data_IF_335299224384
#
_entry.id   IF_335299224384
#
_cell.length_a   1.000
_cell.length_b   1.000
_cell.length_c   1.000
_cell.angle_alpha   90.00
_cell.angle_beta   90.00
_cell.angle_gamma   90.00
#
_symmetry.space_group_name_H-M   'P 1'
#
loop_
_entity.id
_entity.type
_entity.pdbx_description
1 polymer ?
#
# COMPACT_ATOMS: atom_id res chain seq x y z
N UNK A 1 -34.29 17.05 -19.20
CA UNK A 1 -32.33 16.59 -19.17
C UNK A 1 -31.98 15.63 -19.30
N UNK A 2 -31.13 15.11 -19.67
CA UNK A 2 -30.06 13.71 -19.57
C UNK A 2 -29.48 14.21 -18.18
N UNK A 3 -29.23 13.68 -17.11
CA UNK A 3 -28.31 13.51 -16.44
C UNK A 3 -27.28 12.71 -16.78
N UNK A 4 -26.37 13.56 -17.77
CA UNK A 4 -24.97 12.99 -17.85
C UNK A 4 -23.84 12.41 -16.44
N UNK A 5 -24.45 11.06 -15.90
CA UNK A 5 -23.65 9.84 -15.14
C UNK A 5 -22.39 10.59 -14.39
N UNK A 6 -21.81 11.88 -13.79
CA UNK A 6 -20.54 11.86 -13.88
C UNK A 6 -19.52 10.96 -13.84
N UNK A 7 -19.04 10.55 -14.73
CA UNK A 7 -18.28 9.40 -14.78
C UNK A 7 -17.06 9.78 -13.80
N UNK A 8 -16.84 8.97 -12.33
CA UNK A 8 -16.11 8.68 -11.50
C UNK A 8 -15.48 8.54 -11.89
N UNK A 9 -13.93 9.01 -11.97
CA UNK A 9 -13.05 9.23 -12.51
C UNK A 9 -12.14 8.59 -11.10
N UNK A 10 -12.25 7.69 -10.92
CA UNK A 10 -10.88 7.00 -9.74
C UNK A 10 -9.79 7.17 -9.95
N UNK A 11 -9.09 8.09 -9.16
CA UNK A 11 -7.64 8.41 -9.34
C UNK A 11 -6.54 7.07 -9.32
N UNK A 12 -7.02 6.22 -8.20
CA UNK A 12 -6.49 5.08 -8.33
C UNK A 12 -6.95 3.83 -8.61
N UNK A 13 -6.25 2.95 -9.03
CA UNK A 13 -6.80 1.48 -9.35
C UNK A 13 -5.82 0.20 -8.78
N UNK A 14 -6.92 -0.42 -7.96
CA UNK A 14 -5.88 -1.84 -7.71
C UNK A 14 -6.63 -3.25 -8.71
N UNK A 15 -5.54 -3.26 -9.08
CA UNK A 15 -6.28 -4.65 -10.16
C UNK A 15 -5.19 -6.01 -10.23
N UNK A 16 -5.73 -7.08 -9.89
CA UNK A 16 -4.63 -7.94 -9.86
C UNK A 16 -3.95 -8.16 -10.94
N UNK A 17 -2.69 -8.51 -10.88
CA UNK A 17 -1.36 -8.86 -12.37
C UNK A 17 -2.35 -9.99 -12.88
N UNK A 18 -2.93 -11.06 -12.90
CA UNK A 18 -3.35 -12.45 -13.40
C UNK A 18 -4.59 -12.24 -14.28
N UNK A 19 -5.29 -10.90 -13.97
CA UNK A 19 -6.43 -10.41 -14.64
C UNK A 19 -6.07 -9.46 -15.69
N UNK A 20 -4.54 -8.22 -15.18
CA UNK A 20 -4.35 -7.57 -16.54
C UNK A 20 -3.54 -8.38 -17.44
N UNK A 21 -3.23 -9.50 -17.31
CA UNK A 21 -2.32 -10.50 -18.38
C UNK A 21 -2.99 -11.08 -19.24
N UNK A 22 -4.07 -11.66 -18.37
CA UNK A 22 -5.00 -12.47 -19.32
C UNK A 22 -5.76 -11.65 -20.05
N UNK A 23 -6.49 -10.44 -19.98
CA UNK A 23 -7.57 -9.77 -20.43
C UNK A 23 -7.22 -9.05 -20.95
N UNK A 24 -6.11 -8.97 -22.46
CA UNK A 24 -5.55 -8.62 -23.25
C UNK A 24 -5.09 -6.74 -23.08
N UNK A 25 -5.29 -6.00 -21.72
CA UNK A 25 -5.27 -4.30 -21.46
C UNK A 25 -4.11 -3.84 -21.63
N UNK A 26 -2.92 -5.41 -22.17
CA UNK A 26 -1.40 -4.50 -22.46
C UNK A 26 -1.57 -5.01 -24.20
N UNK A 27 -1.51 -3.50 -24.71
CA UNK A 27 -1.72 -3.94 -26.86
C UNK A 27 -0.14 -4.30 -26.98
N UNK A 28 0.54 -3.53 -26.35
CA UNK A 28 1.92 -3.40 -26.73
C UNK A 28 2.73 -5.07 -25.89
N UNK A 29 3.15 -5.57 -27.32
CA UNK A 29 4.10 -6.64 -26.93
C UNK A 29 4.87 -6.95 -26.22
N UNK A 30 6.13 -5.70 -26.53
CA UNK A 30 7.32 -5.39 -25.53
C UNK A 30 6.94 -5.08 -24.73
N UNK A 31 5.92 -4.75 -23.74
CA UNK A 31 5.91 -4.03 -22.52
C UNK A 31 5.02 -5.34 -21.44
N UNK A 32 4.70 -6.07 -22.59
CA UNK A 32 3.92 -7.22 -21.98
C UNK A 32 5.25 -8.36 -21.34
N UNK A 33 5.85 -8.23 -22.33
CA UNK A 33 7.33 -9.50 -22.41
C UNK A 33 8.03 -8.88 -20.87
N UNK A 34 8.42 -7.41 -21.20
CA UNK A 34 8.97 -7.22 -20.33
C UNK A 34 8.36 -7.20 -18.61
N UNK A 35 7.03 -7.05 -18.51
CA UNK A 35 6.74 -7.30 -17.55
C UNK A 35 5.97 -8.59 -16.56
N UNK A 36 5.79 -9.41 -18.03
CA UNK A 36 5.97 -11.24 -17.83
C UNK A 36 6.99 -11.75 -16.91
N UNK A 37 8.19 -10.97 -17.79
CA UNK A 37 9.68 -11.48 -16.93
C UNK A 37 9.62 -11.02 -15.85
N UNK A 38 9.91 -9.68 -14.94
CA UNK A 38 9.66 -9.38 -14.46
C UNK A 38 8.63 -9.68 -13.23
N UNK A 39 7.52 -9.86 -13.33
CA UNK A 39 6.45 -10.72 -12.21
C UNK A 39 6.94 -11.88 -12.01
N UNK A 40 7.46 -12.71 -12.75
CA UNK A 40 7.76 -14.07 -12.39
C UNK A 40 9.19 -14.10 -11.36
N UNK A 41 9.78 -12.46 -11.21
CA UNK A 41 10.96 -13.16 -10.44
C UNK A 41 10.21 -13.02 -9.25
N UNK A 42 8.97 -12.43 -8.55
CA UNK A 42 8.37 -12.59 -7.10
C UNK A 42 8.08 -14.14 -6.99
N UNK A 43 8.92 -14.88 -5.86
CA UNK A 43 8.24 -16.10 -5.86
C UNK A 43 7.84 -16.57 -4.35
N UNK A 44 7.46 -17.26 -3.84
CA UNK A 44 6.69 -17.76 -2.85
C UNK A 44 8.24 -18.86 -1.95
N UNK A 45 7.64 -19.25 -0.79
CA UNK A 45 8.68 -19.73 -0.08
C UNK A 45 9.01 -21.03 -0.82
N UNK A 46 8.00 -21.73 -1.77
CA UNK A 46 8.74 -22.72 -2.47
C UNK A 46 9.71 -22.71 -3.71
N UNK A 47 10.21 -21.33 -3.85
CA UNK A 47 10.39 -21.01 -5.08
C UNK A 47 9.06 -20.72 -6.04
N UNK A 48 8.14 -20.84 -6.04
CA UNK A 48 7.29 -20.82 -7.66
C UNK A 48 6.72 -19.47 -7.40
N UNK A 49 6.07 -18.95 -8.59
CA UNK A 49 5.66 -17.80 -9.14
C UNK A 49 4.45 -17.22 -8.13
N UNK A 50 4.57 -15.67 -7.96
CA UNK A 50 3.16 -15.70 -7.20
C UNK A 50 2.24 -14.58 -7.65
N UNK A 51 1.35 -15.57 -7.86
CA UNK A 51 -0.16 -14.83 -8.46
C UNK A 51 -0.62 -13.81 -7.38
N UNK A 52 -0.52 -13.76 -6.63
CA UNK A 52 -1.41 -12.98 -5.88
C UNK A 52 -0.90 -11.39 -5.81
N UNK A 53 -0.22 -10.75 -6.81
CA UNK A 53 0.51 -9.63 -7.38
C UNK A 53 -0.63 -8.82 -7.44
N UNK A 54 -0.76 -7.56 -7.16
CA UNK A 54 -1.81 -6.26 -7.40
C UNK A 54 -1.19 -5.55 -7.58
N UNK A 55 -0.87 -4.78 -8.87
CA UNK A 55 -0.83 -3.46 -9.71
C UNK A 55 -1.48 -2.35 -8.90
N UNK A 56 -1.23 -1.93 -8.47
CA UNK A 56 -1.85 0.05 -8.31
C UNK A 56 -1.16 1.22 -9.30
N UNK A 57 -2.26 1.46 -10.06
CA UNK A 57 -2.13 2.26 -10.99
C UNK A 57 -2.70 3.76 -10.97
N UNK A 58 -1.77 5.01 -10.82
CA UNK A 58 -2.73 6.16 -11.16
C UNK A 58 -3.28 6.52 -12.26
N UNK A 59 -5.14 6.91 -12.57
CA UNK A 59 -5.78 6.47 -13.09
C UNK A 59 -5.14 5.24 -14.27
N UNK A 60 -5.58 5.83 -15.74
CA UNK A 60 -5.73 4.55 -16.12
C UNK A 60 -4.03 3.95 -16.40
N UNK A 61 -4.32 2.61 -16.59
CA UNK A 61 -2.54 1.70 -17.16
C UNK A 61 -2.32 2.40 -18.27
N UNK A 62 -1.21 3.12 -18.35
CA UNK A 62 -0.54 3.55 -19.50
C UNK A 62 0.94 3.40 -19.44
N UNK A 63 1.46 3.06 -18.15
CA UNK A 63 2.67 2.81 -17.85
C UNK A 63 3.72 3.66 -18.17
N UNK A 64 3.51 5.27 -17.92
CA UNK A 64 3.88 5.85 -18.26
C UNK A 64 4.92 6.25 -16.56
N UNK A 65 6.19 7.00 -16.69
CA UNK A 65 6.81 7.56 -15.54
C UNK A 65 5.98 8.17 -14.91
N UNK A 66 5.67 8.19 -13.05
CA UNK A 66 5.15 8.59 -12.28
C UNK A 66 5.81 10.08 -11.67
N UNK A 67 5.29 11.15 -12.00
CA UNK A 67 5.77 12.37 -11.02
C UNK A 67 5.71 11.67 -9.53
N UNK A 68 6.12 13.28 -8.35
CA UNK A 68 6.24 12.77 -7.01
C UNK A 68 4.95 12.89 -6.32
N UNK A 69 4.29 13.45 -7.22
CA UNK A 69 2.74 14.04 -6.66
C UNK A 69 2.32 12.83 -6.58
N UNK A 70 1.95 12.29 -8.03
CA UNK A 70 1.40 10.92 -8.53
C UNK A 70 1.77 9.60 -6.97
N UNK A 71 3.40 9.45 -7.28
CA UNK A 71 3.55 8.37 -6.33
C UNK A 71 2.97 8.75 -4.80
N UNK A 72 3.32 10.12 -4.25
CA UNK A 72 2.54 10.54 -3.14
C UNK A 72 0.79 9.29 -2.87
N UNK A 73 0.20 10.10 -3.90
CA UNK A 73 -1.06 9.44 -4.33
C UNK A 73 -1.03 8.22 -4.10
N UNK A 74 -0.39 7.32 -4.66
CA UNK A 74 -0.32 6.04 -4.88
C UNK A 74 -0.04 5.25 -2.85
N UNK A 75 1.12 6.10 -2.66
CA UNK A 75 1.88 5.63 -1.54
C UNK A 75 0.21 6.10 -0.52
N UNK A 76 -0.28 6.97 -0.39
CA UNK A 76 -1.66 7.20 0.29
C UNK A 76 -2.39 6.20 0.29
N UNK A 77 -3.00 6.02 -0.98
CA UNK A 77 -3.83 4.80 -1.40
C UNK A 77 -3.58 3.34 -0.93
N UNK A 78 -1.90 3.12 -0.96
CA UNK A 78 -2.09 1.66 -0.33
C UNK A 78 -1.46 1.83 1.36
N UNK A 79 -1.53 2.98 1.98
CA UNK A 79 -2.05 3.67 3.41
C UNK A 79 -3.36 3.19 4.02
N UNK A 80 -4.11 3.89 3.28
CA UNK A 80 -5.89 3.52 2.95
C UNK A 80 -6.07 2.19 3.28
N UNK A 81 -6.02 0.94 2.17
CA UNK A 81 -5.75 0.02 2.07
C UNK A 81 -5.78 -1.08 3.12
N UNK A 82 -4.20 -0.45 3.43
CA UNK A 82 -3.76 -1.05 4.92
C UNK A 82 -4.44 -1.14 5.87
N UNK A 83 -4.70 0.07 6.16
CA UNK A 83 -5.91 0.47 7.48
C UNK A 83 -7.42 -0.11 7.16
N UNK A 84 -7.90 0.06 6.19
CA UNK A 84 -9.03 -0.79 6.10
C UNK A 84 -9.17 -2.10 6.38
N UNK A 85 -8.05 -3.00 6.17
CA UNK A 85 -7.58 -4.00 6.23
C UNK A 85 -7.64 -4.96 7.58
N UNK A 86 -6.41 -4.02 8.22
CA UNK A 86 -5.80 -4.31 9.42
C UNK A 86 -6.70 -3.29 10.47
N UNK A 87 -7.28 -2.13 10.40
CA UNK A 87 -7.85 -1.96 11.87
C UNK A 87 -9.66 -2.64 12.21
N UNK A 88 -10.10 -3.25 11.29
CA UNK A 88 -11.54 -3.63 11.51
C UNK A 88 -11.08 -5.14 12.11
N UNK A 89 -9.85 -6.08 11.66
CA UNK A 89 -9.25 -6.88 12.47
C UNK A 89 -9.24 -7.49 13.51
N UNK A 90 -8.36 -5.56 14.06
CA UNK A 90 -7.79 -5.54 15.38
C UNK A 90 -9.27 -5.36 15.81
N UNK A 91 -10.20 -4.35 15.67
CA UNK A 91 -11.58 -3.81 16.56
C UNK A 91 -12.49 -5.54 16.80
N UNK A 92 -12.36 -6.42 15.57
CA UNK A 92 -13.28 -7.34 15.71
C UNK A 92 -12.49 -8.43 17.11
N UNK A 93 -11.12 -8.94 16.89
CA UNK A 93 -10.21 -9.36 17.83
C UNK A 93 -10.24 -8.88 19.02
N UNK A 94 -9.98 -7.71 19.25
CA UNK A 94 -10.29 -6.86 20.06
C UNK A 94 -11.77 -7.43 21.08
N UNK A 95 -13.15 -6.96 20.35
CA UNK A 95 -14.11 -6.84 20.63
C UNK A 95 -14.66 -8.42 21.12
N UNK A 96 -14.17 -9.49 20.68
CA UNK A 96 -14.32 -10.69 20.63
C UNK A 96 -13.27 -11.33 21.43
N UNK A 97 -12.78 -10.52 22.33
CA UNK A 97 -11.54 -11.17 23.24
C UNK A 97 -10.92 -12.24 22.37
N UNK A 98 -10.48 -12.35 21.74
CA UNK A 98 -9.98 -13.46 20.74
C UNK A 98 -8.63 -13.03 21.16
N UNK A 99 -7.59 -13.75 21.45
CA UNK A 99 -6.48 -13.97 21.76
C UNK A 99 -5.47 -14.85 20.55
N UNK A 100 -6.15 -15.35 20.27
CA UNK A 100 -5.38 -16.71 19.30
C UNK A 100 -4.84 -16.26 17.70
N UNK A 101 -5.46 -14.81 17.21
CA UNK A 101 -4.67 -14.35 15.86
C UNK A 101 -4.24 -13.14 15.89
N UNK A 102 -3.02 -12.74 15.62
CA UNK A 102 -2.94 -11.32 16.03
C UNK A 102 -3.29 -10.81 14.26
N UNK A 103 -3.31 -9.63 14.31
CA UNK A 103 -3.84 -8.61 13.18
C UNK A 103 -2.90 -9.70 11.85
N UNK A 104 -3.45 -8.91 10.65
CA UNK A 104 -2.28 -9.12 9.60
C UNK A 104 -0.90 -8.09 9.43
N UNK A 105 -0.37 -8.24 9.12
CA UNK A 105 1.22 -7.31 8.76
C UNK A 105 0.53 -6.51 7.55
N UNK A 106 1.57 -5.14 7.42
CA UNK A 106 1.60 -4.36 6.86
C UNK A 106 2.66 -4.91 5.33
N UNK A 107 3.46 -6.10 5.86
CA UNK A 107 4.49 -6.55 4.73
C UNK A 107 3.86 -7.21 3.50
N UNK A 108 2.33 -7.22 3.57
CA UNK A 108 1.62 -7.85 2.87
C UNK A 108 1.42 -6.77 1.63
N UNK A 109 1.46 -5.76 1.70
CA UNK A 109 1.23 -4.29 1.00
C UNK A 109 2.68 -3.65 0.75
N UNK A 110 3.72 -4.21 0.59
CA UNK A 110 4.85 -3.24 0.14
C UNK A 110 4.83 -2.85 -1.26
N UNK A 111 4.46 -1.30 -1.41
CA UNK A 111 4.70 -0.55 -2.83
C UNK A 111 5.96 -0.58 -3.17
N UNK A 112 6.57 -1.18 -4.47
CA UNK A 112 7.68 -1.29 -5.25
C UNK A 112 7.09 -0.32 -6.42
N UNK A 113 7.84 0.77 -6.47
CA UNK A 113 7.48 1.84 -7.64
C UNK A 113 8.66 1.63 -8.94
N UNK A 114 8.58 1.41 -10.20
CA UNK A 114 9.83 1.70 -10.60
C UNK A 114 9.22 2.20 -12.27
N UNK A 115 10.51 3.10 -12.66
CA UNK A 115 10.21 3.40 -14.04
C UNK A 115 10.54 1.99 -15.23
N UNK A 116 9.43 2.02 -16.23
CA UNK A 116 9.34 0.99 -17.11
C UNK A 116 9.97 1.89 -18.24
N UNK A 117 11.20 0.76 -18.43
CA UNK A 117 11.80 0.72 -19.99
C UNK A 117 11.64 -0.41 -20.65
N UNK A 118 11.07 -1.05 -21.67
CA UNK A 118 10.73 -2.16 -22.35
C UNK A 118 12.15 -2.55 -23.01
N UNK A 119 12.75 -1.85 -23.67
CA UNK A 119 14.12 -1.93 -24.38
C UNK A 119 15.11 -2.47 -23.63
N UNK A 120 15.17 -2.20 -22.17
CA UNK A 120 16.35 -2.76 -21.31
C UNK A 120 15.58 -4.31 -20.95
N UNK A 121 16.59 -5.05 -20.19
CA UNK A 121 16.69 -6.25 -19.52
C UNK A 121 16.96 -5.90 -18.23
N UNK A 122 17.02 -4.68 -17.46
CA UNK A 122 17.61 -4.30 -16.37
C UNK A 122 15.95 -3.66 -15.71
N UNK A 123 16.42 -3.97 -13.94
CA UNK A 123 15.56 -3.25 -12.63
C UNK A 123 16.12 -2.30 -12.16
N UNK A 124 15.64 -1.39 -11.64
CA UNK A 124 16.05 -0.93 -10.11
C UNK A 124 15.63 -1.13 -9.38
N UNK A 125 16.09 -1.46 -8.23
CA UNK A 125 15.51 -1.97 -7.10
C UNK A 125 16.42 -1.35 -6.16
N UNK A 126 15.31 -0.67 -5.05
CA UNK A 126 15.60 0.05 -3.46
C UNK A 126 16.07 -0.72 -2.80
N UNK A 127 17.09 -0.81 -2.21
CA UNK A 127 17.77 -1.68 -1.08
C UNK A 127 18.16 -0.48 0.37
N UNK A 128 17.21 -0.49 1.10
CA UNK A 128 17.39 0.60 2.18
C UNK A 128 17.67 2.38 1.39
N UNK A 129 18.77 2.43 1.69
CA UNK A 129 19.63 4.30 0.90
C UNK A 129 19.70 4.26 -0.39
N UNK A 130 20.16 2.69 -0.99
CA UNK A 130 20.60 2.66 -1.86
C UNK A 130 19.94 2.11 -3.49
N UNK A 131 20.45 2.11 -4.42
CA UNK A 131 19.70 1.80 -5.65
C UNK A 131 20.54 1.02 -6.38
N UNK A 132 20.58 -0.23 -6.98
CA UNK A 132 20.72 -0.86 -7.71
C UNK A 132 20.15 -1.33 -8.53
N UNK A 133 20.91 -1.94 -9.59
CA UNK A 133 20.09 -2.26 -11.61
C UNK A 133 20.88 -3.64 -11.04
N UNK A 134 19.78 -4.40 -11.79
CA UNK A 134 20.09 -5.91 -11.72
C UNK A 134 19.34 -6.59 -13.17
N UNK A 135 19.96 -7.40 -13.42
CA UNK A 135 18.99 -8.15 -14.81
C UNK A 135 17.89 -9.05 -14.11
N UNK A 136 16.99 -8.51 -14.65
CA UNK A 136 15.55 -9.23 -15.08
C UNK A 136 15.49 -10.76 -14.89
N UNK A 137 15.62 -11.37 -13.14
CA UNK A 137 16.16 -13.01 -13.50
C UNK A 137 17.05 -13.28 -12.34
N UNK A 138 17.71 -12.40 -12.46
CA UNK A 138 18.84 -12.41 -11.38
C UNK A 138 18.77 -12.22 -9.85
N UNK A 139 17.67 -11.59 -10.23
CA UNK A 139 17.27 -11.08 -8.12
C UNK A 139 15.47 -11.60 -8.08
N UNK A 140 15.70 -12.71 -6.99
CA UNK A 140 13.79 -13.27 -6.24
C UNK A 140 13.16 -12.13 -5.51
N UNK A 141 12.06 -11.62 -5.89
CA UNK A 141 11.85 -11.20 -4.88
C UNK A 141 10.77 -12.29 -3.98
N UNK A 142 11.21 -12.60 -2.61
CA UNK A 142 10.46 -13.91 -1.93
C UNK A 142 9.14 -13.03 -1.18
N UNK A 143 7.86 -13.82 -0.96
CA UNK A 143 7.09 -13.37 -0.46
C UNK A 143 7.96 -13.19 1.11
N UNK A 144 6.79 -12.21 2.05
CA UNK A 144 7.16 -12.40 3.43
C UNK A 144 6.77 -13.79 3.75
N UNK A 145 7.73 -14.59 5.10
CA UNK A 145 7.32 -15.18 5.66
C UNK A 145 6.17 -15.22 6.58
N UNK A 146 5.90 -14.62 6.94
CA UNK A 146 5.10 -14.31 7.97
C UNK A 146 4.39 -12.61 7.66
N UNK A 147 3.17 -12.80 7.60
CA UNK A 147 1.99 -12.08 6.94
C UNK A 147 1.11 -11.91 7.86
N UNK A 148 1.70 -12.34 9.16
CA UNK A 148 0.46 -12.35 10.64
C UNK A 148 -1.00 -12.76 10.05
N UNK A 149 -1.85 -12.96 11.27
CA UNK A 149 -3.31 -13.24 11.07
C UNK A 149 -3.84 -13.52 10.02
N UNK A 150 -5.35 -13.34 9.78
CA UNK A 150 -5.69 -14.16 8.30
C UNK A 150 -6.06 -12.43 7.44
N UNK A 151 -5.25 -12.81 5.94
CA UNK A 151 -5.83 -11.55 5.45
C UNK A 151 -7.23 -11.31 5.18
N UNK A 152 -7.83 -9.83 5.84
CA UNK A 152 -9.58 -10.02 5.70
C UNK A 152 -9.68 -9.05 4.04
N UNK A 153 -10.89 -8.85 3.59
CA UNK A 153 -11.64 -8.04 3.20
C UNK A 153 -11.22 -6.73 3.51
N UNK A 154 -10.99 -5.60 3.05
CA UNK A 154 -10.81 -4.07 3.11
C UNK A 154 -12.17 -3.51 3.58
N UNK A 155 -12.64 -2.96 4.33
CA UNK A 155 -13.93 -2.67 4.60
C UNK A 155 -14.64 -1.91 3.90
N UNK A 156 -15.40 -1.82 3.42
CA UNK A 156 -16.13 -0.78 2.30
C UNK A 156 -16.41 0.47 2.70
N UNK A 157 -16.65 0.58 4.24
CA UNK A 157 -17.01 1.82 4.26
C UNK A 157 -16.13 2.87 4.71
N UNK A 158 -14.95 2.37 5.01
CA UNK A 158 -13.67 2.74 5.20
C UNK A 158 -13.23 3.41 4.14
N UNK A 159 -13.27 2.12 3.37
CA UNK A 159 -12.89 2.74 1.72
C UNK A 159 -13.42 3.65 1.12
N UNK A 160 -14.63 3.68 1.16
CA UNK A 160 -15.68 4.90 0.36
C UNK A 160 -15.18 5.89 0.92
N UNK A 161 -15.52 6.54 2.24
CA UNK A 161 -14.89 7.12 3.02
C UNK A 161 -13.17 8.00 2.70
N UNK A 162 -12.64 7.04 2.44
CA UNK A 162 -11.34 7.16 1.61
C UNK A 162 -11.07 7.79 0.73
N UNK A 163 -11.73 7.08 -0.33
CA UNK A 163 -12.03 7.71 -1.52
C UNK A 163 -12.23 9.11 -2.06
N UNK A 164 -13.46 9.44 -1.27
CA UNK A 164 -13.85 10.97 -1.23
C UNK A 164 -12.58 11.45 -0.72
N UNK A 165 -12.20 11.06 0.28
CA UNK A 165 -10.68 12.28 0.72
C UNK A 165 -9.76 12.40 -0.47
N UNK A 166 -9.38 11.05 -1.14
CA UNK A 166 -8.50 10.96 -2.20
C UNK A 166 -9.06 12.41 -3.33
N UNK A 167 -9.69 12.06 -3.26
CA UNK A 167 -10.39 12.95 -4.72
C UNK A 167 -10.51 13.88 -4.47
N UNK A 168 -10.37 14.84 -2.89
CA UNK A 168 -10.67 16.10 -2.82
C UNK A 168 -9.65 17.05 -3.32
N UNK A 169 -9.62 17.90 -4.22
CA UNK A 169 -8.15 19.12 -4.44
C UNK A 169 -8.15 19.39 -3.86
N UNK A 170 -8.55 20.21 -2.49
CA UNK A 170 -8.20 20.65 -1.35
C UNK A 170 -7.09 19.88 -0.27
N UNK A 171 -5.67 20.07 -0.02
CA UNK A 171 -5.27 19.15 1.29
C UNK A 171 -5.56 20.90 2.66
N UNK A 172 -6.16 20.03 2.97
CA UNK A 172 -6.38 20.72 4.45
C UNK A 172 -5.02 20.13 5.35
N UNK A 173 -5.05 21.16 6.72
CA UNK A 173 -3.99 20.00 7.68
C UNK A 173 -4.83 19.26 8.42
N UNK A 174 -5.77 18.85 8.29
CA UNK A 174 -6.41 17.88 8.67
C UNK A 174 -6.35 16.34 7.80
N UNK A 175 -6.42 17.06 6.51
CA UNK A 175 -6.05 15.81 5.62
C UNK A 175 -4.79 15.70 5.21
N UNK A 176 -3.77 16.24 5.54
CA UNK A 176 -2.39 15.87 5.48
C UNK A 176 -2.08 15.05 7.34
N UNK A 177 -2.61 15.31 7.99
CA UNK A 177 -2.90 14.90 9.41
C UNK A 177 -3.33 13.62 9.62
N UNK A 178 -4.26 13.35 8.63
CA UNK A 178 -4.76 11.62 8.42
C UNK A 178 -3.75 10.99 7.32
N UNK A 179 -3.81 11.51 6.90
CA UNK A 179 -2.47 10.72 5.89
C UNK A 179 -1.12 10.32 6.71
N UNK A 180 -0.35 11.13 6.94
CA UNK A 180 0.59 10.87 7.95
C UNK A 180 0.00 10.14 9.13
N UNK A 181 -1.04 10.35 9.35
CA UNK A 181 -1.06 8.74 10.77
C UNK A 181 -1.53 7.36 9.98
N UNK A 182 -1.84 7.72 9.07
CA UNK A 182 -2.25 6.48 7.95
C UNK A 182 -0.73 5.90 7.90
N UNK A 183 0.58 6.55 7.45
CA UNK A 183 1.55 6.23 7.03
C UNK A 183 2.41 5.08 8.54
N UNK A 184 2.53 6.53 9.64
CA UNK A 184 2.53 5.68 10.73
C UNK A 184 2.03 4.80 11.43
N UNK A 185 0.74 4.73 11.05
CA UNK A 185 -0.07 2.91 11.03
C UNK A 185 0.21 1.88 10.56
N UNK A 186 0.67 2.45 9.22
CA UNK A 186 1.82 1.15 8.67
C UNK A 186 2.75 0.99 9.47
N UNK A 187 3.60 1.56 9.90
CA UNK A 187 4.72 1.42 10.29
C UNK A 187 4.91 0.66 11.76
N UNK A 188 4.12 0.98 12.35
CA UNK A 188 3.33 0.00 13.83
C UNK A 188 3.06 -1.36 13.65
N UNK A 189 2.74 -1.78 12.28
CA UNK A 189 2.14 -2.88 12.14
C UNK A 189 3.07 -3.62 10.68
N UNK A 190 4.16 -2.81 10.44
CA UNK A 190 5.48 -4.13 9.89
C UNK A 190 6.51 -5.09 11.01
N UNK A 191 6.07 -6.42 10.71
CA UNK A 191 6.71 -7.25 11.05
C UNK A 191 8.46 -7.15 10.93
N UNK A 192 9.35 -6.11 11.76
CA UNK A 192 10.36 -6.10 11.81
C UNK A 192 11.03 -6.73 13.17
N UNK A 193 11.80 -7.48 13.04
CA UNK A 193 12.30 -8.11 14.04
C UNK A 193 13.39 -7.18 15.12
N UNK A 194 13.78 -6.17 14.67
CA UNK A 194 14.54 -5.21 15.39
C UNK A 194 13.51 -4.06 15.58
N UNK A 195 12.37 -4.06 15.70
CA UNK A 195 11.06 -3.52 16.30
C UNK A 195 10.57 -4.18 17.05
N UNK A 196 10.85 -3.76 18.49
CA UNK A 196 10.52 -4.22 19.83
C UNK A 196 8.84 -3.22 19.52
N UNK A 197 7.97 -4.58 20.20
CA UNK A 197 6.52 -3.69 20.86
C UNK A 197 6.67 -2.50 21.25
N UNK A 198 7.42 -2.36 22.51
CA UNK A 198 7.45 -0.91 22.85
C UNK A 198 7.65 0.06 21.75
N UNK A 199 8.14 -0.14 21.09
CA UNK A 199 8.82 0.89 19.46
C UNK A 199 7.10 1.20 18.70
N UNK A 200 6.49 -0.24 18.27
CA UNK A 200 5.30 -0.06 17.69
C UNK A 200 4.40 0.67 18.65
N UNK A 201 4.15 0.55 20.24
CA UNK A 201 3.28 1.65 21.03
C UNK A 201 3.59 3.27 20.97
N UNK A 202 5.09 3.70 20.36
CA UNK A 202 4.95 4.50 20.42
C UNK A 202 4.79 5.13 18.98
N UNK A 203 4.98 4.21 17.82
CA UNK A 203 4.63 4.26 16.48
C UNK A 203 3.05 5.02 16.87
N UNK A 204 2.27 3.78 17.45
CA UNK A 204 0.61 4.24 17.62
C UNK A 204 0.08 5.12 18.27
N UNK A 205 1.14 5.64 19.44
CA UNK A 205 1.18 6.63 19.96
C UNK A 205 1.10 8.25 19.32
N UNK A 206 1.90 8.10 18.33
CA UNK A 206 1.99 8.85 17.07
C UNK A 206 0.99 9.18 16.23
N UNK A 207 0.28 8.19 15.37
CA UNK A 207 -1.14 8.20 15.30
C UNK A 207 -1.75 9.07 15.67
N UNK A 208 -2.10 8.89 17.28
CA UNK A 208 -3.31 9.11 17.85
C UNK A 208 -2.70 10.94 18.20
N UNK A 209 -1.86 11.20 18.41
CA UNK A 209 -0.75 12.27 18.96
C UNK A 209 -1.50 13.51 17.35
N UNK A 210 -1.14 13.00 16.24
CA UNK A 210 -1.17 13.45 14.97
C UNK A 210 -2.50 13.51 14.69
N UNK A 211 -3.29 12.56 14.74
CA UNK A 211 -4.87 12.57 14.46
C UNK A 211 -6.11 12.84 15.18
N UNK A 212 -5.38 13.63 16.74
CA UNK A 212 -5.63 14.46 17.78
C UNK A 212 -5.37 15.53 17.63
N UNK A 213 -4.28 16.14 16.84
CA UNK A 213 -3.83 17.38 16.73
C UNK A 213 -3.59 17.54 18.14
N UNK A 214 -2.73 16.70 18.83
CA UNK A 214 -2.39 16.84 20.57
C UNK A 214 -1.16 18.19 20.33
N UNK A 215 -1.54 19.72 20.92
CA UNK A 215 -0.95 20.31 21.31
C UNK A 215 0.59 20.10 22.03
N UNK A 216 1.67 20.48 21.05
CA UNK A 216 3.21 20.28 21.86
C UNK A 216 3.07 21.70 22.78
N UNK A 217 2.85 21.26 23.73
CA UNK A 217 2.70 21.70 25.31
C UNK A 217 3.55 21.35 26.45
N UNK A 218 4.33 21.21 27.34
CA UNK A 218 4.58 20.70 28.41
C UNK A 218 3.49 20.40 29.53
N UNK A 219 2.46 20.74 29.30
CA UNK A 219 1.09 20.43 30.08
C UNK A 219 0.04 19.93 29.42
N UNK A 220 0.38 18.50 28.91
CA UNK A 220 -0.65 17.70 28.30
C UNK A 220 -1.78 17.47 29.17
N UNK A 221 -1.40 16.86 30.52
CA UNK A 221 -2.59 16.90 31.62
C UNK A 221 -3.51 17.82 31.81
N UNK A 222 -3.57 19.35 31.39
CA UNK A 222 -4.70 20.16 31.01
C UNK A 222 -5.29 20.25 29.52
N UNK A 223 -4.29 19.41 28.91
CA UNK A 223 -5.11 19.16 27.17
C UNK A 223 -6.51 17.83 27.27
N UNK A 224 -5.71 17.12 28.21
CA UNK A 224 -6.85 15.50 28.15
C UNK A 224 -8.02 15.66 29.06
#
# INVERSE_FOLDING_TARGET
>A
MKNKSKKSYYQVHFLPWAGIRDESKIKNESIRGYLQRYFQNYIDYQGNPVDSIVVCSYEKINFKPLSSKQLLVLRNAVNILIFCIIAPAIKNAICANNRGMGPASADGFELMSQNFNPNTSFIAIQAGNSRHIWEIGEVKFSKPWALGGIMCLPNRELLIGFNKLLNESIMTNTKEGMFRSLEWFRLAHIENDVVSPFSKIIMMATVFEILLQVPNTRNKKGWI
#
